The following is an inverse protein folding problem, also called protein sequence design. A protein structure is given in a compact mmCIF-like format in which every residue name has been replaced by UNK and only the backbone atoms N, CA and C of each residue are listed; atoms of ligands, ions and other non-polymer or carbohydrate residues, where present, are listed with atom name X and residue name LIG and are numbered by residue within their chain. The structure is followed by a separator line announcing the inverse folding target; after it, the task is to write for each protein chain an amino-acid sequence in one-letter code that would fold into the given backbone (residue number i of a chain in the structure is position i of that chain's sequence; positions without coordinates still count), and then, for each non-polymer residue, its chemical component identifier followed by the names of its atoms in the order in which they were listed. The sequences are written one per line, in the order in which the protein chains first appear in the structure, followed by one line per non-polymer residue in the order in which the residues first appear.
data_IF_235394895247
#
_entry.id   IF_235394895247
#
_cell.length_a   1.000
_cell.length_b   1.000
_cell.length_c   1.000
_cell.angle_alpha   90.00
_cell.angle_beta   90.00
_cell.angle_gamma   90.00
#
_symmetry.space_group_name_H-M   'P 1'
#
loop_
_entity.id
_entity.type
_entity.pdbx_description
1 polymer ?
#
# COMPACT_ATOMS: atom_id res chain seq x y z
N UNK A 1 9.91 -0.08 -5.54
CA UNK A 1 10.46 -0.45 -4.37
C UNK A 1 11.20 -1.35 -3.82
N UNK A 2 11.43 -2.31 -4.20
CA UNK A 2 12.60 -3.30 -4.37
C UNK A 2 13.66 -3.45 -4.23
N UNK A 3 14.23 -2.38 -5.41
CA UNK A 3 15.90 -2.10 -5.43
C UNK A 3 15.81 -1.10 -4.24
N UNK A 4 14.54 -0.27 -3.61
CA UNK A 4 15.39 1.08 -2.78
C UNK A 4 15.38 -0.23 -1.93
N UNK A 5 14.80 -1.24 -1.40
CA UNK A 5 14.94 -1.80 -0.20
C UNK A 5 16.07 -2.62 -0.04
N UNK A 6 16.32 -3.23 -1.40
CA UNK A 6 17.81 -3.81 -1.42
C UNK A 6 18.74 -3.05 -0.67
N UNK A 7 18.74 -2.18 -1.36
CA UNK A 7 20.19 -1.11 -1.60
C UNK A 7 20.28 -0.65 -0.12
N UNK A 8 18.93 -0.43 0.70
CA UNK A 8 19.10 0.28 2.24
C UNK A 8 19.66 -1.32 2.81
N UNK A 9 19.48 -2.58 2.81
CA UNK A 9 19.31 -4.10 3.18
C UNK A 9 21.10 -4.20 2.89
N UNK A 10 21.66 -3.77 2.03
CA UNK A 10 22.89 -3.92 1.41
C UNK A 10 23.72 -2.92 2.20
N UNK A 11 22.98 -1.78 2.32
CA UNK A 11 24.45 -0.50 3.63
C UNK A 11 24.21 -1.10 5.03
N UNK A 12 23.04 -1.79 5.24
CA UNK A 12 23.03 -1.88 6.36
C UNK A 12 23.98 -2.79 6.81
N UNK A 13 23.84 -4.39 6.19
CA UNK A 13 24.57 -5.18 6.31
C UNK A 13 26.31 -5.11 5.77
N UNK A 14 27.03 -3.75 5.20
CA UNK A 14 27.85 -3.07 4.99
C UNK A 14 28.47 -2.44 6.25
N UNK A 15 27.60 -2.03 7.00
CA UNK A 15 28.05 -1.22 8.27
C UNK A 15 27.86 -2.00 9.58
N UNK A 16 27.29 -3.18 9.77
CA UNK A 16 27.34 -4.37 10.34
C UNK A 16 27.39 -4.98 10.12
N UNK A 17 28.70 -5.99 10.16
CA UNK A 17 29.52 -7.06 8.98
C UNK A 17 29.10 -7.92 10.81
N UNK A 18 28.52 -9.47 10.26
CA UNK A 18 28.11 -10.19 11.42
C UNK A 18 26.68 -9.60 11.77
N UNK A 19 26.18 -8.73 12.05
CA UNK A 19 24.83 -8.63 12.18
C UNK A 19 24.06 -9.61 11.33
N UNK A 20 22.82 -10.21 11.32
CA UNK A 20 21.72 -10.96 10.92
C UNK A 20 20.30 -9.88 10.96
N UNK A 21 19.77 -9.09 9.85
CA UNK A 21 18.41 -8.63 10.15
C UNK A 21 17.41 -9.58 10.63
N UNK A 22 16.69 -8.38 11.77
CA UNK A 22 16.00 -8.74 12.64
C UNK A 22 14.98 -8.50 12.34
N UNK A 23 13.69 -9.26 12.41
CA UNK A 23 12.12 -8.58 12.32
C UNK A 23 11.71 -7.33 12.62
N UNK A 24 12.54 -6.45 13.60
CA UNK A 24 12.61 -4.65 14.28
C UNK A 24 13.28 -4.33 13.02
N UNK A 25 14.30 -4.85 12.40
CA UNK A 25 15.28 -4.15 11.49
C UNK A 25 14.86 -3.74 10.18
N UNK A 26 13.58 -4.91 9.93
CA UNK A 26 12.71 -4.84 8.63
C UNK A 26 12.10 -3.74 8.51
N UNK A 27 11.51 -3.57 10.17
CA UNK A 27 10.89 -2.19 9.65
C UNK A 27 11.25 -0.88 9.54
N UNK A 28 12.29 -0.68 10.44
CA UNK A 28 13.40 0.47 9.94
C UNK A 28 13.74 0.70 8.81
N UNK A 29 14.49 -0.45 8.07
CA UNK A 29 15.03 -0.54 6.90
C UNK A 29 14.10 -0.19 6.22
N UNK A 30 12.66 -0.59 6.17
CA UNK A 30 11.64 -0.27 4.80
C UNK A 30 11.39 1.02 5.06
N UNK A 31 11.37 1.64 6.00
CA UNK A 31 10.28 2.79 6.62
C UNK A 31 11.27 4.28 5.54
N UNK A 32 12.59 4.20 5.36
CA UNK A 32 13.02 5.40 4.62
C UNK A 32 12.61 4.95 2.61
N UNK A 33 12.83 3.90 2.35
CA UNK A 33 12.48 3.99 1.05
C UNK A 33 10.82 3.62 0.91
N UNK A 34 10.15 3.55 1.84
CA UNK A 34 8.65 4.02 1.79
C UNK A 34 8.07 5.47 1.63
N UNK A 35 9.10 6.34 2.21
CA UNK A 35 9.15 7.38 2.39
C UNK A 35 9.03 8.16 0.95
N UNK A 36 10.23 7.19 0.83
CA UNK A 36 10.53 7.82 -0.72
C UNK A 36 9.68 7.39 -2.00
N UNK A 37 9.10 6.43 -1.75
CA UNK A 37 7.83 5.72 -2.28
C UNK A 37 6.72 6.77 -2.17
N UNK A 38 6.25 7.29 -1.11
CA UNK A 38 5.17 8.15 -1.08
C UNK A 38 5.79 9.64 -1.14
N UNK A 39 6.30 10.22 -2.08
CA UNK A 39 7.02 11.44 -1.79
C UNK A 39 6.00 11.91 -2.77
N UNK A 40 5.40 13.79 -2.27
CA UNK A 40 4.30 14.26 -3.27
C UNK A 40 5.11 13.89 -5.13
N UNK A 41 6.41 13.80 -5.40
CA UNK A 41 6.38 14.29 -6.35
C UNK A 41 6.42 12.64 -7.02
N UNK A 42 5.90 11.28 -6.85
CA UNK A 42 5.75 10.43 -7.04
C UNK A 42 4.06 9.96 -7.13
N UNK A 43 3.39 10.78 -5.96
CA UNK A 43 2.45 10.64 -5.84
C UNK A 43 1.65 11.54 -7.12
N UNK A 44 1.88 12.84 -7.34
CA UNK A 44 1.84 13.59 -8.84
C UNK A 44 2.33 13.26 -9.26
N UNK A 45 3.39 12.17 -9.95
CA UNK A 45 3.23 11.30 -11.07
C UNK A 45 2.11 10.44 -11.19
N UNK A 46 1.96 9.79 -10.20
CA UNK A 46 0.81 8.94 -10.29
C UNK A 46 -0.80 9.36 -10.55
N UNK A 47 -1.29 10.56 -9.88
CA UNK A 47 -2.04 11.27 -10.62
C UNK A 47 -2.12 11.83 -12.29
N UNK A 48 -1.15 12.28 -12.52
CA UNK A 48 -0.67 12.40 -13.96
C UNK A 48 -1.25 11.08 -14.64
N UNK A 49 -0.59 9.70 -14.22
CA UNK A 49 -0.72 8.94 -15.52
C UNK A 49 -2.16 8.51 -14.98
N UNK A 50 -2.90 8.50 -14.36
CA UNK A 50 -3.71 8.26 -13.92
C UNK A 50 -5.28 9.02 -14.62
N UNK A 51 -4.68 10.20 -15.19
CA UNK A 51 -4.87 11.61 -16.05
C UNK A 51 -5.91 12.31 -14.86
N UNK A 52 -5.82 12.48 -13.70
CA UNK A 52 -6.73 12.68 -12.67
C UNK A 52 -5.95 14.56 -12.28
N UNK A 53 -4.80 14.31 -13.04
CA UNK A 53 -4.11 15.64 -12.60
C UNK A 53 -3.42 16.17 -13.91
N UNK A 54 -3.17 17.15 -14.37
CA UNK A 54 -4.03 18.46 -13.65
C UNK A 54 -5.43 18.33 -14.17
N UNK A 55 -6.52 18.61 -13.19
CA UNK A 55 -7.72 18.87 -13.29
C UNK A 55 -7.73 19.68 -14.62
N UNK A 56 -9.22 19.26 -15.58
CA UNK A 56 -9.48 19.65 -16.70
C UNK A 56 -10.96 20.25 -16.39
N UNK A 57 -11.83 20.95 -16.16
CA UNK A 57 -13.03 20.95 -15.75
C UNK A 57 -13.27 21.02 -16.86
N UNK A 58 -12.96 21.48 -17.94
CA UNK A 58 -13.74 21.47 -19.31
C UNK A 58 -13.90 20.16 -19.77
N UNK A 59 -14.04 19.49 -19.38
CA UNK A 59 -14.01 17.68 -19.65
C UNK A 59 -15.05 17.55 -19.00
N UNK A 60 -15.62 17.61 -17.60
CA UNK A 60 -16.76 17.21 -17.10
C UNK A 60 -18.14 18.13 -17.15
N UNK A 61 -18.87 17.47 -17.98
CA UNK A 61 -20.18 18.32 -18.33
C UNK A 61 -20.64 18.59 -17.27
N UNK A 62 -21.40 19.23 -16.54
CA UNK A 62 -22.50 19.80 -15.68
C UNK A 62 -23.80 18.71 -15.18
N UNK A 63 -24.10 18.44 -16.29
CA UNK A 63 -24.57 16.71 -16.03
C UNK A 63 -23.60 15.91 -15.18
N UNK A 64 -23.10 15.49 -15.33
CA UNK A 64 -22.07 14.46 -14.69
C UNK A 64 -21.51 14.67 -13.56
N UNK A 65 -21.95 16.34 -12.58
CA UNK A 65 -21.48 16.67 -11.01
C UNK A 65 -22.33 17.01 -10.92
N UNK A 66 -24.00 16.88 -11.75
CA UNK A 66 -25.21 16.81 -10.78
C UNK A 66 -25.26 16.30 -9.75
N UNK A 67 -26.27 16.46 -8.63
CA UNK A 67 -26.45 15.71 -7.35
C UNK A 67 -27.64 14.77 -8.51
N UNK A 68 -27.34 13.38 -7.90
CA UNK A 68 -28.31 12.33 -7.93
C UNK A 68 -29.68 12.84 -7.26
N UNK A 69 -30.72 11.93 -8.42
CA UNK A 69 -32.10 12.47 -8.08
C UNK A 69 -32.25 11.36 -6.75
N UNK A 70 -32.99 12.06 -5.93
CA UNK A 70 -33.72 11.42 -4.66
C UNK A 70 -34.77 10.26 -5.83
N UNK A 71 -35.00 8.71 -5.26
CA UNK A 71 -35.51 7.79 -5.71
C UNK A 71 -36.60 8.19 -5.30
N UNK A 72 -38.12 8.66 -6.31
CA UNK A 72 -39.48 8.80 -5.40
C UNK A 72 -39.93 7.48 -5.75
N UNK A 73 -40.75 7.24 -5.04
CA UNK A 73 -41.26 6.18 -4.73
C UNK A 73 -42.52 6.04 -6.17
N UNK A 74 -43.28 5.09 -6.98
CA UNK A 74 -44.40 5.59 -8.03
C UNK A 74 -45.16 6.35 -7.93
N UNK A 75 -45.80 5.52 -6.23
CA UNK A 75 -46.92 6.19 -5.22
C UNK A 75 -46.88 7.70 -5.20
N UNK A 76 -45.82 8.44 -4.77
CA UNK A 76 -44.97 9.68 -4.54
C UNK A 76 -45.71 10.36 -6.00
N UNK A 77 -45.33 10.25 -7.12
CA UNK A 77 -45.11 10.72 -8.34
C UNK A 77 -46.77 11.07 -8.93
N UNK A 78 -47.71 10.89 -8.12
CA UNK A 78 -49.20 11.46 -8.31
C UNK A 78 -49.43 12.94 -7.42
N UNK A 79 -48.24 12.85 -6.49
CA UNK A 79 -49.10 14.22 -5.51
C UNK A 79 -48.90 15.66 -6.12
N UNK A 80 -47.87 15.61 -6.96
CA UNK A 80 -47.02 17.13 -7.29
C UNK A 80 -48.27 17.80 -8.37
N UNK A 81 -49.44 17.20 -8.56
CA UNK A 81 -50.13 18.19 -9.36
C UNK A 81 -50.96 19.17 -8.81
N UNK A 82 -50.98 19.01 -7.79
CA UNK A 82 -52.20 19.51 -6.78
C UNK A 82 -51.88 20.54 -5.68
N UNK A 83 -50.53 21.36 -5.80
CA UNK A 83 -50.56 22.46 -4.56
C UNK A 83 -49.57 23.33 -5.26
N UNK A 84 -49.66 24.54 -6.51
CA UNK A 84 -49.44 25.92 -5.62
C UNK A 84 -50.35 26.79 -5.22
N UNK A 85 -50.14 27.19 -3.89
CA UNK A 85 -50.43 28.73 -3.42
C UNK A 85 -50.02 28.77 -1.92
N UNK A 86 -48.77 29.48 -1.57
CA UNK A 86 -48.45 30.22 -0.73
C UNK A 86 -48.10 30.12 0.37
N UNK A 87 -45.91 30.29 0.54
CA UNK A 87 -45.54 31.52 1.30
C UNK A 87 -45.70 31.15 2.94
N UNK A 88 -44.28 31.09 3.25
CA UNK A 88 -44.06 31.42 4.86
C UNK A 88 -44.58 30.74 5.80
N UNK A 89 -42.96 29.68 6.29
CA UNK A 89 -42.73 30.15 7.53
C UNK A 89 -41.45 29.39 7.98
N UNK A 90 -40.10 30.59 8.53
CA UNK A 90 -38.65 29.65 9.25
C UNK A 90 -39.38 28.88 10.22
N UNK A 91 -38.98 28.30 10.94
CA UNK A 91 -38.21 27.24 12.52
C UNK A 91 -37.59 26.64 12.11
N UNK A 92 -36.29 26.65 12.65
CA UNK A 92 -35.18 26.45 13.22
C UNK A 92 -35.47 25.15 13.85
N UNK A 93 -34.78 23.59 13.60
CA UNK A 93 -34.58 22.51 14.02
C UNK A 93 -33.25 22.11 13.93
N UNK A 94 -32.02 22.33 14.92
CA UNK A 94 -31.12 21.48 15.12
C UNK A 94 -31.22 20.43 15.21
N UNK A 95 -31.21 19.12 13.93
CA UNK A 95 -31.52 17.65 14.37
C UNK A 95 -30.19 17.00 13.69
N UNK A 96 -29.13 17.11 14.10
CA UNK A 96 -27.88 15.78 14.07
C UNK A 96 -27.90 15.15 12.80
N UNK A 97 -26.32 15.78 12.22
CA UNK A 97 -25.84 15.14 11.40
C UNK A 97 -25.27 13.22 12.12
N UNK A 98 -26.57 12.91 11.57
CA UNK A 98 -25.95 11.29 11.70
C UNK A 98 -25.16 10.68 11.00
N UNK A 99 -23.87 11.12 10.95
CA UNK A 99 -22.81 10.40 9.87
C UNK A 99 -22.92 8.66 9.60
N UNK A 100 -23.37 8.59 8.63
CA UNK A 100 -23.95 6.84 8.44
C UNK A 100 -21.96 6.52 8.79
N UNK A 101 -22.06 5.58 9.87
CA UNK A 101 -20.74 4.96 9.90
C UNK A 101 -20.27 4.12 8.79
N UNK A 102 -19.02 4.50 8.80
CA UNK A 102 -18.11 3.68 7.76
C UNK A 102 -18.24 2.38 7.14
N UNK A 103 -18.60 1.66 8.52
CA UNK A 103 -18.97 0.24 8.95
C UNK A 103 -19.22 -1.11 7.25
N UNK A 104 -20.72 -0.54 6.23
CA UNK A 104 -20.96 -0.98 5.85
C UNK A 104 -20.64 -0.54 4.82
N UNK A 105 -19.14 -0.53 4.14
CA UNK A 105 -19.06 -0.14 2.72
C UNK A 105 -17.88 -1.38 3.00
N UNK A 106 -17.60 -2.44 3.81
CA UNK A 106 -16.80 -2.98 3.89
C UNK A 106 -17.08 -4.92 4.08
N UNK A 107 -18.70 -4.66 4.45
CA UNK A 107 -19.30 -5.75 4.02
C UNK A 107 -19.83 -6.61 2.94
N UNK A 108 -19.74 -5.61 2.23
CA UNK A 108 -20.39 -6.51 0.83
C UNK A 108 -19.10 -7.04 -0.19
N UNK A 109 -18.07 -6.81 0.34
CA UNK A 109 -17.05 -7.93 -0.48
C UNK A 109 -16.56 -9.27 -0.16
N UNK A 110 -16.84 -9.36 0.86
CA UNK A 110 -17.11 -10.95 1.62
C UNK A 110 -17.63 -12.09 1.17
N UNK A 111 -19.28 -12.01 0.16
CA UNK A 111 -19.89 -12.37 -0.10
C UNK A 111 -19.46 -12.56 -1.82
N UNK A 112 -18.81 -14.10 -2.00
CA UNK A 112 -18.34 -14.74 -3.90
C UNK A 112 -17.33 -14.11 -4.19
N UNK A 113 -16.09 -14.93 -3.84
CA UNK A 113 -15.37 -15.66 -4.71
C UNK A 113 -14.61 -16.81 -3.99
N UNK A 114 -14.70 -18.45 -4.41
CA UNK A 114 -14.28 -19.08 -3.98
C UNK A 114 -13.17 -19.05 -4.33
N UNK A 115 -12.19 -19.03 -4.30
CA UNK A 115 -10.72 -18.73 -4.89
C UNK A 115 -10.33 -20.59 -4.20
N UNK A 116 -9.97 -21.07 -4.74
CA UNK A 116 -8.76 -21.82 -4.53
C UNK A 116 -7.18 -21.66 -4.14
N UNK A 117 -7.20 -21.38 -2.88
CA UNK A 117 -5.99 -20.96 -2.69
C UNK A 117 -5.07 -22.21 -2.62
N UNK A 118 -3.83 -22.24 -3.52
CA UNK A 118 -3.01 -22.98 -3.81
C UNK A 118 -1.77 -22.52 -2.68
N UNK A 119 -1.22 -23.99 -2.07
CA UNK A 119 -0.34 -23.92 -0.49
C UNK A 119 1.23 -22.90 -1.11
N UNK A 120 1.16 -21.84 -0.86
CA UNK A 120 1.94 -21.05 -0.42
C UNK A 120 3.42 -22.09 -0.17
N UNK A 121 4.38 -22.06 -0.97
CA UNK A 121 5.69 -22.88 -0.87
C UNK A 121 6.12 -22.25 0.16
N UNK A 122 6.68 -22.95 1.28
CA UNK A 122 7.30 -22.40 2.35
C UNK A 122 8.64 -21.80 1.94
N UNK A 123 9.06 -20.79 1.59
CA UNK A 123 9.97 -19.55 1.13
C UNK A 123 11.06 -19.71 1.68
N UNK A 124 12.29 -21.06 2.04
CA UNK A 124 13.25 -20.73 2.93
C UNK A 124 13.92 -20.33 2.00
N UNK A 125 14.83 -18.81 1.87
CA UNK A 125 15.21 -17.75 1.66
C UNK A 125 16.19 -18.53 2.32
N UNK A 126 17.26 -19.60 2.63
CA UNK A 126 18.71 -19.83 2.68
C UNK A 126 19.38 -18.73 1.52
N UNK A 127 19.73 -17.72 2.42
CA UNK A 127 21.16 -16.88 2.16
C UNK A 127 22.40 -17.89 2.08
N UNK A 128 22.91 -18.29 0.71
CA UNK A 128 23.86 -18.27 0.75
C UNK A 128 24.91 -17.24 1.09
N UNK A 129 25.08 -17.04 2.03
CA UNK A 129 26.71 -16.25 1.77
C UNK A 129 27.49 -16.51 1.32
N UNK A 130 28.16 -15.10 -0.10
CA UNK A 130 29.17 -15.23 -1.18
C UNK A 130 29.75 -16.25 -0.09
N UNK A 131 30.52 -17.18 -0.76
CA UNK A 131 31.35 -17.79 -0.28
C UNK A 131 32.88 -17.08 -0.01
N UNK A 132 33.55 -16.50 0.65
CA UNK A 132 34.87 -15.98 0.40
C UNK A 132 35.55 -16.70 -0.54
N UNK A 133 35.98 -15.97 -1.70
CA UNK A 133 36.43 -16.50 -2.67
C UNK A 133 37.74 -16.51 -2.20
N UNK A 134 38.58 -17.35 -1.23
CA UNK A 134 39.51 -18.02 -1.05
C UNK A 134 39.75 -19.02 -2.36
N UNK A 135 41.02 -18.53 -3.26
CA UNK A 135 41.76 -19.66 -3.76
C UNK A 135 42.13 -20.78 -2.98
N UNK A 136 41.77 -21.86 -3.91
CA UNK A 136 42.50 -22.83 -3.47
C UNK A 136 43.98 -23.08 -2.87
N UNK A 137 44.93 -22.49 -3.72
CA UNK A 137 46.26 -22.01 -2.99
C UNK A 137 45.83 -21.80 -1.50
N UNK A 138 45.03 -21.11 -0.99
CA UNK A 138 45.18 -20.58 0.16
C UNK A 138 44.29 -21.30 1.17
N UNK A 139 43.53 -22.08 0.76
CA UNK A 139 43.23 -23.06 1.59
C UNK A 139 43.92 -24.08 2.18
N UNK A 140 45.42 -24.36 0.81
CA UNK A 140 45.92 -25.42 1.12
C UNK A 140 47.31 -25.04 2.06
N UNK A 141 47.66 -23.47 2.08
CA UNK A 141 48.35 -22.96 2.95
C UNK A 141 48.41 -22.97 4.23
N UNK A 142 46.98 -22.27 4.48
CA UNK A 142 45.98 -22.60 5.91
C UNK A 142 46.16 -24.15 6.45
N UNK A 143 45.55 -25.25 5.44
CA UNK A 143 46.43 -26.63 6.02
C UNK A 143 47.10 -26.88 6.66
N UNK A 144 48.14 -26.09 5.65
CA UNK A 144 49.50 -26.88 5.94
C UNK A 144 50.35 -26.28 7.40
N UNK A 145 50.04 -24.86 7.60
CA UNK A 145 50.56 -24.21 8.71
C UNK A 145 49.80 -24.49 9.89
N UNK A 146 48.61 -25.03 9.84
CA UNK A 146 47.78 -25.60 11.12
C UNK A 146 48.37 -27.00 11.27
N UNK A 147 48.46 -28.18 10.27
CA UNK A 147 49.02 -29.63 10.40
C UNK A 147 50.31 -28.95 10.68
N UNK A 148 51.68 -28.69 10.54
CA UNK A 148 53.01 -28.20 11.66
C UNK A 148 53.06 -27.74 12.85
N UNK A 149 51.51 -26.78 13.54
CA UNK A 149 51.23 -26.05 14.28
C UNK A 149 51.42 -27.35 15.19
N UNK A 150 50.88 -28.52 15.27
CA UNK A 150 50.50 -29.77 15.67
C UNK A 150 51.38 -30.88 15.78
N UNK A 151 52.84 -30.53 15.25
CA UNK A 151 53.67 -31.38 15.56
C UNK A 151 54.82 -30.76 16.12
N UNK A 152 54.58 -29.97 17.40
CA UNK A 152 55.32 -29.11 18.37
C UNK A 152 54.58 -29.68 19.50
#
# INVERSE_FOLDING_TARGET
MEHHNNNECKAYIHANPMVSITRYEVARLTARPYGRAFSPDNITSAFRKAGIYPFNPDVITLTATAPSSIYKHPLEMLRDDAESTSAENLENKANTSTCKTSQNFFEERTLKKNVTVKPRKKFTQRYKLPGSLMSDENMKQIKLQHQQKIQL
#
